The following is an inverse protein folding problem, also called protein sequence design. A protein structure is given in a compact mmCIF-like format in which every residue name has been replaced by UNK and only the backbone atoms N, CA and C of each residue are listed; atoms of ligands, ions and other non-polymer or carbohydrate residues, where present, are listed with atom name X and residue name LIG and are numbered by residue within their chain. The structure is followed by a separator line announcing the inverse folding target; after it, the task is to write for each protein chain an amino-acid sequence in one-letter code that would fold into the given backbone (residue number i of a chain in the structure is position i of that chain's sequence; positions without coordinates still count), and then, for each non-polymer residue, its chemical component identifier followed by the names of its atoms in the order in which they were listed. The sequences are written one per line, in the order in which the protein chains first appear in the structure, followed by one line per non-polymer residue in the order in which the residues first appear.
data_IF_594717304596
#
_entry.id   IF_594717304596
#
_cell.length_a   1.000
_cell.length_b   1.000
_cell.length_c   1.000
_cell.angle_alpha   90.00
_cell.angle_beta   90.00
_cell.angle_gamma   90.00
#
_symmetry.space_group_name_H-M   'P 1'
#
loop_
_entity.id
_entity.type
_entity.pdbx_description
1 polymer ?
#
# COMPACT_ATOMS: atom_id res chain seq x y z
N UNK A 1 -24.75 -37.23 15.23
CA UNK A 1 -25.04 -35.87 14.46
C UNK A 1 -24.55 -34.76 15.89
N UNK A 2 -23.67 -34.60 15.78
CA UNK A 2 -23.78 -32.88 16.92
C UNK A 2 -22.92 -31.93 15.84
N UNK A 3 -23.75 -30.96 16.23
CA UNK A 3 -23.37 -29.70 15.46
C UNK A 3 -22.63 -29.14 16.23
N UNK A 4 -20.88 -28.51 15.52
CA UNK A 4 -20.11 -28.05 16.30
C UNK A 4 -20.40 -26.40 16.50
N UNK A 5 -20.82 -25.91 17.59
CA UNK A 5 -20.90 -24.10 17.51
C UNK A 5 -20.07 -23.57 16.93
N UNK A 6 -20.68 -22.68 15.55
CA UNK A 6 -19.57 -21.89 14.77
C UNK A 6 -19.20 -20.89 15.69
N UNK A 7 -17.81 -20.96 15.54
CA UNK A 7 -17.28 -20.02 16.71
C UNK A 7 -17.06 -18.43 16.06
N UNK A 8 -17.85 -17.51 16.00
CA UNK A 8 -17.43 -16.34 16.69
C UNK A 8 -15.91 -15.84 16.11
N UNK A 9 -14.90 -16.87 16.68
CA UNK A 9 -13.78 -16.28 16.45
C UNK A 9 -12.88 -16.30 14.99
N UNK A 10 -13.87 -16.77 13.90
CA UNK A 10 -13.29 -16.88 12.56
C UNK A 10 -12.88 -15.59 11.77
N UNK A 11 -13.08 -14.82 11.77
CA UNK A 11 -13.42 -13.42 11.46
C UNK A 11 -12.54 -12.48 11.55
N UNK A 12 -11.60 -12.58 12.77
CA UNK A 12 -11.19 -11.63 12.87
C UNK A 12 -9.19 -11.20 11.97
N UNK A 13 -9.01 -12.20 11.35
CA UNK A 13 -7.21 -12.45 11.60
C UNK A 13 -6.57 -11.84 10.55
N UNK A 14 -7.59 -10.95 9.26
CA UNK A 14 -6.91 -11.68 7.85
C UNK A 14 -6.98 -10.02 7.50
N UNK A 15 -7.93 -9.21 8.42
CA UNK A 15 -8.07 -7.61 7.72
C UNK A 15 -8.22 -6.34 8.90
N UNK A 16 -7.58 -5.51 8.90
CA UNK A 16 -7.87 -4.44 9.99
C UNK A 16 -8.56 -3.17 8.64
N UNK A 17 -10.39 -2.96 9.09
CA UNK A 17 -10.43 -2.21 8.20
C UNK A 17 -9.82 -0.83 8.62
N UNK A 18 -9.12 0.11 9.82
CA UNK A 18 -8.69 1.10 9.74
C UNK A 18 -9.84 2.15 10.42
N UNK A 19 -9.82 4.01 10.00
CA UNK A 19 -8.67 4.39 9.32
C UNK A 19 -7.60 4.00 10.44
N UNK A 20 -5.91 3.84 10.42
CA UNK A 20 -5.19 4.00 10.63
C UNK A 20 -3.89 4.86 10.43
N UNK A 21 -3.77 5.99 11.19
CA UNK A 21 -2.64 7.42 10.69
C UNK A 21 -1.33 6.69 10.85
N UNK A 22 -0.42 6.98 9.59
CA UNK A 22 0.61 6.37 9.81
C UNK A 22 1.72 7.72 9.50
N UNK A 23 2.91 7.93 10.15
CA UNK A 23 3.91 8.47 9.25
C UNK A 23 4.46 7.93 8.25
N UNK A 24 4.89 8.02 7.21
CA UNK A 24 5.68 8.42 6.17
C UNK A 24 7.07 7.88 6.38
N UNK A 25 8.12 6.91 6.70
CA UNK A 25 9.38 7.06 6.82
C UNK A 25 9.95 6.87 5.50
N UNK A 26 9.91 6.26 4.76
CA UNK A 26 10.36 6.24 3.19
C UNK A 26 9.17 5.69 2.35
N UNK A 27 9.60 6.83 0.61
CA UNK A 27 9.16 5.92 -0.06
C UNK A 27 10.24 4.66 -0.90
N UNK A 28 9.12 3.21 -0.88
CA UNK A 28 10.35 2.67 -1.05
C UNK A 28 10.52 2.72 -2.91
N UNK A 29 9.56 2.46 -3.34
CA UNK A 29 9.11 1.69 -4.88
C UNK A 29 7.48 3.19 -5.18
N UNK A 30 7.47 3.15 -6.20
CA UNK A 30 6.38 3.64 -6.95
C UNK A 30 4.64 3.74 -5.97
N UNK A 31 4.73 2.16 -5.75
CA UNK A 31 3.50 2.15 -4.89
C UNK A 31 3.79 1.71 -3.36
N UNK A 32 5.23 1.42 -2.84
CA UNK A 32 5.36 0.93 -1.81
C UNK A 32 5.78 1.72 -1.16
N UNK A 33 5.24 1.74 0.37
CA UNK A 33 5.57 3.09 1.47
C UNK A 33 5.80 2.15 2.99
N UNK A 34 7.02 2.70 3.34
CA UNK A 34 7.75 2.43 5.24
C UNK A 34 6.85 3.65 5.71
N UNK A 35 6.52 2.64 6.44
CA UNK A 35 5.42 3.74 7.54
C UNK A 35 5.79 3.14 9.51
N UNK A 36 5.55 4.02 9.96
CA UNK A 36 5.81 3.96 11.29
C UNK A 36 3.91 4.27 11.78
N UNK A 37 2.87 3.30 12.34
CA UNK A 37 1.86 3.28 12.87
C UNK A 37 2.03 3.13 14.24
N UNK A 38 1.30 4.23 14.92
CA UNK A 38 0.80 3.67 16.37
C UNK A 38 -0.24 3.16 16.37
N UNK A 39 -0.22 1.88 17.03
CA UNK A 39 -1.27 1.18 17.33
C UNK A 39 -2.15 1.21 19.03
N UNK A 40 -0.85 1.60 19.86
CA UNK A 40 -1.63 1.74 21.07
C UNK A 40 -0.70 3.49 21.60
N UNK A 41 -1.07 4.01 22.84
CA UNK A 41 -0.36 4.47 24.08
C UNK A 41 1.34 4.13 24.46
N UNK A 42 1.99 4.33 23.09
CA UNK A 42 3.23 4.16 23.53
C UNK A 42 4.31 3.08 22.49
N UNK A 43 3.11 2.19 21.77
CA UNK A 43 3.10 1.00 20.87
C UNK A 43 2.93 1.71 19.35
N UNK A 44 4.21 1.35 18.86
CA UNK A 44 4.38 1.59 17.25
C UNK A 44 4.87 0.07 16.58
N UNK A 45 4.06 0.24 15.73
CA UNK A 45 4.90 -0.88 14.13
C UNK A 45 5.31 -0.21 13.36
N UNK A 46 6.33 -0.46 12.91
CA UNK A 46 7.16 -0.15 11.47
C UNK A 46 7.13 -1.09 10.36
N UNK A 47 6.49 -1.00 9.38
CA UNK A 47 6.17 -2.21 8.53
C UNK A 47 5.80 -0.83 7.21
N UNK A 48 6.43 -2.14 5.85
CA UNK A 48 6.24 -1.83 4.76
C UNK A 48 4.94 -2.40 3.86
N UNK A 49 4.19 -1.13 3.31
CA UNK A 49 2.41 -0.82 3.08
C UNK A 49 3.08 -0.89 1.55
N UNK A 50 2.28 -1.90 0.74
CA UNK A 50 1.46 -1.86 -0.84
C UNK A 50 0.76 -1.57 -0.96
N UNK A 51 0.25 0.00 -1.74
CA UNK A 51 -0.76 0.05 -2.00
C UNK A 51 -1.80 -0.84 -2.83
N UNK A 52 -3.21 -1.11 -2.21
CA UNK A 52 -4.01 -1.58 -3.13
C UNK A 52 -4.67 -1.10 -4.53
N UNK A 53 -4.98 -1.72 -5.74
CA UNK A 53 -5.38 -1.29 -6.98
C UNK A 53 -4.62 -0.79 -7.53
N UNK A 54 -3.38 -0.50 -7.49
CA UNK A 54 -2.32 -0.19 -8.60
C UNK A 54 -1.56 -1.26 -8.79
N UNK A 55 -0.70 -0.66 -10.23
CA UNK A 55 0.62 -1.72 -10.71
C UNK A 55 1.61 -0.25 -11.04
N UNK A 56 2.72 -0.21 -10.80
CA UNK A 56 3.73 0.67 -10.97
C UNK A 56 4.84 0.07 -11.93
N UNK A 57 5.19 0.80 -12.76
CA UNK A 57 6.66 0.70 -13.26
C UNK A 57 8.11 0.14 -11.74
N UNK A 58 9.00 -1.04 -11.99
CA UNK A 58 9.34 -1.11 -10.92
C UNK A 58 10.96 -0.94 -10.83
N UNK A 59 11.44 -0.39 -9.57
CA UNK A 59 12.84 0.11 -9.99
C UNK A 59 14.33 -1.17 -10.39
N UNK A 60 13.96 -2.24 -10.18
CA UNK A 60 14.42 -3.60 -10.69
C UNK A 60 13.65 -3.89 -11.71
N UNK A 61 12.98 -3.10 -12.87
CA UNK A 61 12.63 -3.62 -13.81
C UNK A 61 13.38 -3.82 -15.12
N UNK A 62 13.09 -4.72 -16.04
CA UNK A 62 14.23 -5.25 -16.95
C UNK A 62 14.78 -4.22 -18.12
N UNK A 63 13.50 -3.07 -18.43
CA UNK A 63 14.13 -2.38 -19.68
C UNK A 63 14.42 -0.74 -18.85
N UNK A 64 15.62 -0.59 -19.61
CA UNK A 64 15.89 0.94 -18.79
C UNK A 64 14.42 2.27 -18.70
N UNK A 65 13.80 1.78 -19.73
CA UNK A 65 12.47 2.80 -19.81
C UNK A 65 11.65 2.82 -18.50
N UNK A 66 11.33 1.10 -18.26
CA UNK A 66 10.64 0.80 -17.08
C UNK A 66 11.63 1.71 -15.77
N UNK A 67 13.02 1.11 -15.46
CA UNK A 67 13.39 2.23 -14.80
C UNK A 67 13.20 3.45 -14.43
N UNK A 68 13.39 4.42 -15.90
CA UNK A 68 13.00 5.76 -15.58
C UNK A 68 11.64 6.45 -15.30
N UNK A 69 10.52 5.76 -15.42
CA UNK A 69 8.83 5.73 -15.08
C UNK A 69 9.06 5.26 -13.94
N UNK A 70 9.58 4.14 -12.98
CA UNK A 70 9.64 3.72 -11.33
C UNK A 70 10.28 4.95 -11.09
N UNK A 71 11.38 5.81 -11.63
CA UNK A 71 11.85 7.05 -10.89
C UNK A 71 10.72 7.88 -10.20
N UNK A 72 10.01 8.23 -11.71
CA UNK A 72 9.17 9.28 -12.32
C UNK A 72 8.00 8.78 -10.83
N UNK A 73 7.29 7.32 -10.94
CA UNK A 73 6.43 7.27 -10.06
C UNK A 73 7.12 7.68 -8.56
N UNK A 74 8.09 7.05 -8.43
CA UNK A 74 8.41 7.45 -7.08
C UNK A 74 8.86 8.49 -6.10
N UNK A 75 8.56 10.11 -7.37
CA UNK A 75 9.06 11.33 -6.82
C UNK A 75 7.86 11.40 -6.99
N UNK A 76 7.17 11.25 -8.13
CA UNK A 76 5.65 11.77 -7.59
C UNK A 76 4.97 11.58 -6.31
N UNK A 77 5.43 9.88 -5.89
CA UNK A 77 4.48 9.07 -4.89
C UNK A 77 5.32 9.85 -3.17
N UNK A 78 6.57 10.53 -3.34
CA UNK A 78 7.00 11.28 -2.61
C UNK A 78 6.50 13.11 -2.54
N UNK A 79 5.87 13.35 -3.58
CA UNK A 79 5.15 14.81 -3.27
C UNK A 79 4.26 14.33 -2.50
N UNK A 80 3.12 13.35 -3.57
CA UNK A 80 2.40 13.23 -2.45
C UNK A 80 1.64 13.05 -1.49
N UNK A 81 2.64 12.27 -0.46
CA UNK A 81 3.00 11.79 0.72
C UNK A 81 3.68 13.41 1.38
N UNK A 82 3.87 14.03 0.81
CA UNK A 82 4.69 15.48 1.42
C UNK A 82 3.70 16.14 1.77
N UNK A 83 2.98 16.11 3.49
CA UNK A 83 3.75 16.45 4.71
C UNK A 83 4.10 15.00 5.66
N UNK A 84 4.71 13.85 5.29
CA UNK A 84 4.56 12.67 6.04
C UNK A 84 3.55 12.34 6.51
N UNK A 85 2.44 12.64 6.67
CA UNK A 85 1.29 11.94 7.28
C UNK A 85 0.57 11.01 5.89
N UNK A 86 0.16 9.90 6.48
CA UNK A 86 -0.58 9.30 5.38
C UNK A 86 -2.09 8.39 6.42
N UNK A 87 -3.08 7.94 5.72
CA UNK A 87 -4.16 7.32 6.19
C UNK A 87 -4.61 6.16 5.45
N UNK A 88 -3.94 5.17 6.04
CA UNK A 88 -4.38 3.72 5.80
C UNK A 88 -6.14 2.96 6.27
N UNK A 89 -6.41 2.36 5.24
CA UNK A 89 -7.79 1.86 5.25
C UNK A 89 -7.62 0.42 4.30
N UNK A 90 -8.89 -0.74 4.61
CA UNK A 90 -8.53 -1.85 4.64
C UNK A 90 -7.47 -2.51 4.38
N UNK A 91 -6.37 -2.66 5.48
CA UNK A 91 -5.27 -3.18 5.78
C UNK A 91 -5.16 -4.80 5.94
N UNK A 92 -4.81 -5.82 5.09
CA UNK A 92 -4.84 -7.11 5.20
C UNK A 92 -2.79 -7.35 4.93
N UNK A 93 -2.67 -8.55 5.58
CA UNK A 93 -1.59 -9.21 5.29
C UNK A 93 -1.34 -9.31 3.69
N UNK A 94 0.02 -9.18 2.72
CA UNK A 94 0.55 -9.46 2.14
C UNK A 94 0.73 -11.19 2.35
N UNK A 95 0.69 -11.79 1.03
CA UNK A 95 0.44 -13.69 1.06
C UNK A 95 2.05 -14.15 1.54
N UNK A 96 2.75 -13.65 1.70
CA UNK A 96 4.32 -13.71 2.74
C UNK A 96 4.66 -13.18 3.87
N UNK A 97 3.80 -12.18 4.76
CA UNK A 97 3.51 -11.66 5.54
C UNK A 97 4.13 -10.74 5.93
N UNK A 98 5.31 -10.38 5.12
CA UNK A 98 6.78 -9.26 5.16
C UNK A 98 6.15 -7.63 4.63
N UNK A 99 5.17 -7.48 4.51
CA UNK A 99 4.56 -6.57 4.78
C UNK A 99 3.10 -6.67 4.12
N UNK A 100 2.41 -5.42 4.31
CA UNK A 100 0.79 -5.51 4.36
C UNK A 100 0.29 -5.05 3.24
N UNK A 101 -0.86 -4.99 2.84
CA UNK A 101 -1.91 -4.36 1.73
C UNK A 101 -2.50 -3.14 2.44
N UNK A 102 -3.06 -1.91 1.70
CA UNK A 102 -3.75 -1.25 2.13
C UNK A 102 -4.35 0.03 1.26
N UNK A 103 -5.52 0.36 1.66
CA UNK A 103 -6.05 1.17 0.62
C UNK A 103 -5.19 2.53 1.14
N UNK A 104 -4.33 3.66 0.92
CA UNK A 104 -3.50 4.69 1.04
C UNK A 104 -4.37 6.11 0.39
N UNK A 105 -4.28 7.00 1.43
CA UNK A 105 -4.97 8.52 1.24
C UNK A 105 -4.16 9.74 1.77
N UNK A 106 -4.11 10.41 1.42
CA UNK A 106 -2.90 12.02 1.58
C UNK A 106 -3.79 12.23 2.88
N UNK A 107 -2.69 13.30 3.39
CA UNK A 107 -4.04 14.06 5.19
C UNK A 107 -5.48 14.36 3.95
N UNK A 108 -5.06 15.31 3.06
CA UNK A 108 -6.12 16.10 2.44
C UNK A 108 -7.33 14.81 1.92
N UNK A 109 -7.43 13.57 1.71
CA UNK A 109 -8.38 12.41 2.04
C UNK A 109 -8.16 11.85 0.56
N UNK A 110 -7.63 12.23 -0.49
CA UNK A 110 -7.74 12.01 -1.89
C UNK A 110 -7.43 10.21 -1.89
N UNK A 111 -7.07 9.51 -2.43
CA UNK A 111 -6.54 8.28 -2.78
C UNK A 111 -5.30 8.73 -3.67
N UNK A 112 -4.06 7.77 -2.72
CA UNK A 112 -2.79 7.79 -3.66
C UNK A 112 -2.34 7.70 -5.20
N UNK A 113 -3.79 5.84 -4.84
CA UNK A 113 -3.94 5.32 -5.97
C UNK A 113 -3.95 5.93 -7.12
N UNK A 114 -5.56 6.73 -7.15
CA UNK A 114 -6.12 7.25 -8.24
C UNK A 114 -5.28 8.57 -9.01
N UNK A 115 -4.40 9.10 -7.72
CA UNK A 115 -3.77 10.25 -8.13
C UNK A 115 -2.60 10.00 -9.30
N UNK A 116 -1.97 8.56 -8.80
CA UNK A 116 -0.93 8.23 -9.66
C UNK A 116 -1.21 7.25 -10.25
N UNK A 117 -2.54 6.70 -10.92
CA UNK A 117 -2.92 6.82 -12.34
C UNK A 117 -3.23 7.72 -12.93
N UNK A 118 -4.22 8.87 -12.09
CA UNK A 118 -4.04 10.26 -13.24
C UNK A 118 -3.42 11.01 -13.58
N UNK A 119 -1.68 10.81 -12.67
CA UNK A 119 -0.46 10.83 -13.30
C UNK A 119 0.44 9.96 -14.63
N UNK A 120 -0.59 8.81 -14.85
CA UNK A 120 -0.13 7.90 -15.79
C UNK A 120 1.01 7.32 -15.57
N UNK A 121 1.47 7.03 -14.29
CA UNK A 121 2.82 6.85 -13.35
C UNK A 121 2.56 5.36 -12.85
N UNK A 122 0.78 5.17 -13.01
CA UNK A 122 0.86 3.90 -12.44
C UNK A 122 -0.59 2.88 -13.38
N UNK A 123 -0.83 1.71 -13.63
CA UNK A 123 -2.39 1.03 -14.26
C UNK A 123 -2.85 0.54 -13.36
N UNK A 124 -4.20 0.70 -13.25
CA UNK A 124 -5.63 0.21 -12.34
C UNK A 124 -4.78 -1.59 -12.15
N UNK A 125 -5.11 -2.05 -11.18
CA UNK A 125 -4.81 -3.46 -10.61
C UNK A 125 -5.51 -4.17 -9.94
N UNK A 126 -6.30 -5.32 -10.04
CA UNK A 126 -7.08 -5.93 -9.56
C UNK A 126 -7.00 -7.29 -9.17
N UNK A 127 -5.61 -7.77 -9.15
CA UNK A 127 -5.04 -9.21 -8.99
C UNK A 127 -4.51 -9.80 -10.39
N UNK A 128 -3.88 -11.09 -10.53
CA UNK A 128 -3.48 -11.52 -11.58
C UNK A 128 -2.07 -11.43 -12.45
N UNK A 129 -2.29 -11.54 -13.39
CA UNK A 129 -0.76 -11.36 -14.65
C UNK A 129 -0.39 -9.84 -14.33
N UNK A 130 0.89 -9.02 -14.15
CA UNK A 130 0.79 -8.07 -14.66
C UNK A 130 1.65 -7.52 -15.92
N UNK A 131 0.75 -6.61 -16.72
CA UNK A 131 1.56 -6.08 -17.89
C UNK A 131 3.07 -5.54 -17.79
N UNK A 132 3.86 -5.88 -18.87
CA UNK A 132 5.17 -5.29 -19.09
C UNK A 132 5.24 -3.96 -18.50
N UNK A 133 5.87 -3.10 -18.26
CA UNK A 133 6.51 -1.63 -18.36
C UNK A 133 7.55 -0.88 -19.46
N UNK A 134 7.62 -2.16 -20.22
CA UNK A 134 8.31 -2.14 -21.52
C UNK A 134 7.46 -2.15 -22.28
#
# INVERSE_FOLDING_TARGET
MITRPDTLAGRLHDSMPGPFTAQVIEVVDGDTLEVRVQIWLGQEVITRVRMTGIDTPELRGQCDAEKARAREAKALLARLVAPGTVILRDVTYDKYGGRVLAAVSGADGRGLADQMIGAGLARPYQGGGRAGWC
#
